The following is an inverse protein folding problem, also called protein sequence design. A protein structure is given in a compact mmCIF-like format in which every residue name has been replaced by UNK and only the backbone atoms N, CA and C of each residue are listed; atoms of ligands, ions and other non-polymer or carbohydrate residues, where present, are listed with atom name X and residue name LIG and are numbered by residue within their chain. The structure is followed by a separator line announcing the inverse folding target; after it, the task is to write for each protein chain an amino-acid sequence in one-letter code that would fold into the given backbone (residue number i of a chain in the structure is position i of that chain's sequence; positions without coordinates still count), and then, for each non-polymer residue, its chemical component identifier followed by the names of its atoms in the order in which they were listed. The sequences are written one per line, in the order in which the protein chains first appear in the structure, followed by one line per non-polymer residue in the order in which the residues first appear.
data_IF_440537003155
#
_entry.id   IF_440537003155
#
_cell.length_a   1.000
_cell.length_b   1.000
_cell.length_c   1.000
_cell.angle_alpha   90.00
_cell.angle_beta   90.00
_cell.angle_gamma   90.00
#
_symmetry.space_group_name_H-M   'P 1'
#
loop_
_entity.id
_entity.type
_entity.pdbx_description
1 polymer ?
#
# COMPACT_ATOMS: atom_id res chain seq x y z
N UNK A 1 -12.43 -14.45 -9.14
CA UNK A 1 -13.01 -13.63 -8.43
C UNK A 1 -14.12 -14.19 -7.51
N UNK A 2 -14.71 -13.80 -6.57
CA UNK A 2 -15.54 -14.14 -5.61
C UNK A 2 -17.31 -13.95 -6.70
N UNK A 3 -17.85 -14.64 -6.71
CA UNK A 3 -19.22 -14.50 -7.20
C UNK A 3 -19.88 -12.88 -6.68
N UNK A 4 -20.24 -12.26 -6.85
CA UNK A 4 -20.53 -10.38 -6.71
C UNK A 4 -21.72 -10.62 -5.53
N UNK A 5 -22.93 -12.06 -5.81
CA UNK A 5 -23.94 -12.28 -5.31
C UNK A 5 -23.58 -12.42 -4.04
N UNK A 6 -22.30 -13.81 -3.80
CA UNK A 6 -21.98 -13.86 -2.53
C UNK A 6 -21.89 -13.31 -1.79
N UNK A 7 -20.60 -12.01 -2.75
CA UNK A 7 -20.30 -10.94 -1.31
C UNK A 7 -21.18 -10.39 -0.87
N UNK A 8 -22.01 -10.20 -1.68
CA UNK A 8 -23.19 -8.78 -1.00
C UNK A 8 -24.22 -9.52 0.31
N UNK A 9 -23.92 -10.64 -0.02
CA UNK A 9 -25.15 -11.46 1.02
C UNK A 9 -24.20 -11.83 1.91
N UNK A 10 -22.56 -11.85 1.88
CA UNK A 10 -21.19 -11.61 3.16
C UNK A 10 -21.85 -10.08 3.86
N UNK A 11 -21.46 -9.30 2.81
CA UNK A 11 -21.73 -8.32 3.45
C UNK A 11 -23.34 -7.67 4.47
N UNK A 12 -24.34 -8.26 4.06
CA UNK A 12 -25.68 -8.28 4.70
C UNK A 12 -25.64 -9.07 6.08
N UNK A 13 -24.79 -9.81 5.92
CA UNK A 13 -24.62 -10.80 7.36
C UNK A 13 -23.43 -10.42 8.15
N UNK A 14 -22.58 -9.69 7.96
CA UNK A 14 -21.70 -8.96 8.76
C UNK A 14 -21.39 -7.81 9.07
N UNK A 15 -20.88 -7.30 10.22
CA UNK A 15 -20.54 -6.43 10.25
C UNK A 15 -19.75 -5.28 9.63
N UNK A 16 -18.50 -6.44 9.39
CA UNK A 16 -16.79 -6.31 8.77
C UNK A 16 -17.32 -7.18 7.89
N UNK A 17 -16.72 -6.86 6.39
CA UNK A 17 -15.53 -7.66 5.29
C UNK A 17 -14.50 -7.20 5.14
N UNK A 18 -13.86 -7.70 5.01
CA UNK A 18 -12.51 -7.57 4.82
C UNK A 18 -12.37 -8.41 3.24
N UNK A 19 -11.51 -7.70 2.24
CA UNK A 19 -11.58 -8.27 0.92
C UNK A 19 -10.45 -8.26 0.66
N UNK A 20 -8.97 -9.07 0.31
CA UNK A 20 -7.80 -8.99 -0.58
C UNK A 20 -7.94 -8.70 -1.83
N UNK A 21 -7.78 -7.41 -2.42
CA UNK A 21 -7.72 -6.70 -3.66
C UNK A 21 -6.41 -7.20 -4.81
N UNK A 22 -5.56 -7.21 -3.99
CA UNK A 22 -4.62 -7.94 -4.84
C UNK A 22 -3.36 -8.65 -3.69
N UNK A 23 -2.46 -9.50 -4.28
CA UNK A 23 -1.90 -10.35 -4.09
C UNK A 23 -0.18 -9.54 -4.00
N UNK A 24 0.72 -10.08 -3.52
CA UNK A 24 2.01 -9.45 -3.29
C UNK A 24 3.11 -10.35 -4.21
N UNK A 25 2.55 -11.57 -3.88
CA UNK A 25 3.44 -12.77 -3.91
C UNK A 25 4.26 -12.46 -2.48
N UNK A 26 4.08 -12.68 -2.01
CA UNK A 26 4.80 -13.13 -0.01
C UNK A 26 5.97 -11.53 -0.49
N UNK A 27 6.02 -10.64 -1.00
CA UNK A 27 7.56 -9.58 -1.03
C UNK A 27 6.67 -8.54 -0.04
N UNK A 28 7.73 -7.83 0.30
CA UNK A 28 6.76 -6.88 1.48
C UNK A 28 6.85 -5.72 0.43
N UNK A 29 6.88 -4.97 -0.91
CA UNK A 29 6.60 -4.10 -1.52
C UNK A 29 5.80 -4.39 -2.54
N UNK A 30 4.74 -3.85 -2.94
CA UNK A 30 4.76 -4.06 -4.47
C UNK A 30 3.69 -2.95 -4.84
N UNK A 31 3.97 -2.51 -6.80
CA UNK A 31 3.63 -1.98 -7.31
C UNK A 31 1.96 -2.54 -8.15
N UNK A 32 0.79 -1.91 -7.96
CA UNK A 32 -0.42 -2.65 -8.54
C UNK A 32 0.02 -2.71 -10.68
N UNK A 33 -0.69 -4.08 -10.90
CA UNK A 33 -0.53 -3.71 -12.23
C UNK A 33 -2.53 -2.85 -12.78
N UNK A 34 -2.38 -2.75 -14.19
CA UNK A 34 -3.08 -2.12 -15.01
C UNK A 34 -4.51 -2.51 -14.79
N UNK A 35 -4.53 -3.83 -14.15
CA UNK A 35 -6.30 -4.20 -13.67
C UNK A 35 -5.81 -4.75 -11.98
N UNK A 36 -4.89 -4.29 -11.41
CA UNK A 36 -5.25 -3.98 -10.04
C UNK A 36 -4.69 -2.79 -9.41
N UNK A 37 -5.17 -2.31 -7.89
CA UNK A 37 -6.68 -3.60 -7.52
C UNK A 37 -7.80 -4.01 -8.02
N UNK A 38 -7.86 -4.65 -7.76
CA UNK A 38 -9.68 -5.04 -7.86
C UNK A 38 -10.64 -4.50 -6.86
N UNK A 39 -11.04 -3.56 -6.82
CA UNK A 39 -11.81 -2.72 -5.77
C UNK A 39 -12.96 -3.15 -5.96
N UNK A 40 -14.13 -3.46 -5.32
CA UNK A 40 -15.58 -3.28 -5.22
C UNK A 40 -15.93 -1.93 -5.25
N UNK A 41 -17.31 -2.00 -5.72
CA UNK A 41 -18.06 -0.22 -5.77
C UNK A 41 -18.70 -0.01 -3.98
N UNK A 42 -19.04 -1.24 -3.51
CA UNK A 42 -19.32 -1.20 -2.11
C UNK A 42 -17.98 -0.91 -0.72
N UNK A 43 -16.76 -0.99 -1.80
CA UNK A 43 -16.24 -0.51 -0.74
C UNK A 43 -15.95 0.84 0.25
N UNK A 44 -15.61 0.84 1.26
CA UNK A 44 -16.07 2.37 1.92
C UNK A 44 -14.52 2.75 2.33
N UNK A 45 -13.54 1.77 2.67
CA UNK A 45 -12.14 1.67 2.87
C UNK A 45 -11.17 1.20 2.24
N UNK A 46 -9.92 2.07 1.82
CA UNK A 46 -9.06 0.99 1.11
C UNK A 46 -7.80 0.86 1.94
N UNK A 47 -7.33 -0.35 2.47
CA UNK A 47 -6.01 -0.14 3.43
C UNK A 47 -4.85 -0.72 2.23
N UNK A 48 -4.23 0.17 2.18
CA UNK A 48 -2.77 -0.32 2.24
C UNK A 48 -1.47 -0.68 2.46
N UNK A 49 -1.22 -1.87 2.37
CA UNK A 49 -0.16 -2.69 2.92
C UNK A 49 1.55 -2.64 3.01
N UNK A 50 2.68 -2.40 3.36
CA UNK A 50 3.52 -2.25 2.79
C UNK A 50 4.88 -2.94 3.69
N UNK A 51 5.31 -3.36 3.52
CA UNK A 51 6.59 -4.16 4.67
C UNK A 51 7.71 -3.14 4.61
N UNK A 52 7.56 -2.70 6.08
CA UNK A 52 9.16 -2.26 5.84
C UNK A 52 10.51 -2.88 5.45
N UNK A 53 10.39 -4.34 5.51
CA UNK A 53 11.67 -5.32 5.63
C UNK A 53 11.80 -5.20 4.21
N UNK A 54 11.01 -4.23 3.21
CA UNK A 54 11.57 -3.95 1.63
C UNK A 54 13.01 -2.66 2.27
N UNK A 55 13.20 -1.76 2.97
CA UNK A 55 14.08 -0.69 2.79
C UNK A 55 15.62 -1.05 2.99
N UNK A 56 16.26 -0.55 2.08
CA UNK A 56 17.57 -0.80 1.55
C UNK A 56 17.69 -1.97 1.25
N UNK A 57 16.75 -2.75 0.50
CA UNK A 57 16.83 -3.58 0.07
C UNK A 57 16.84 -3.31 -2.18
N UNK A 58 17.26 -4.06 -2.53
CA UNK A 58 17.15 -3.75 -3.81
C UNK A 58 15.50 -3.96 -4.80
N UNK A 59 15.31 -3.12 -5.47
CA UNK A 59 13.95 -3.37 -6.04
C UNK A 59 13.71 -4.76 -6.65
N UNK A 60 14.79 -5.67 -7.54
CA UNK A 60 14.23 -6.57 -7.86
C UNK A 60 14.12 -7.98 -7.06
N UNK A 61 14.60 -7.91 -5.67
CA UNK A 61 14.83 -8.66 -4.45
C UNK A 61 13.46 -8.46 -3.37
N UNK A 62 12.41 -7.34 -3.36
CA UNK A 62 12.08 -6.94 -2.37
C UNK A 62 10.51 -6.73 -3.12
N UNK A 63 10.28 -6.15 -4.89
CA UNK A 63 8.94 -5.50 -5.02
C UNK A 63 8.80 -6.23 -6.25
N UNK A 64 7.03 -6.73 -5.75
CA UNK A 64 6.24 -7.25 -6.74
C UNK A 64 5.74 -6.53 -7.87
N UNK A 65 6.01 -6.60 -9.05
CA UNK A 65 5.62 -5.95 -10.58
C UNK A 65 7.11 -5.36 -10.68
N UNK A 66 8.28 -5.59 -10.44
CA UNK A 66 9.40 -4.89 -11.21
C UNK A 66 9.55 -3.48 -11.78
N UNK A 67 8.75 -4.07 -13.28
CA UNK A 67 8.53 -3.02 -13.99
C UNK A 67 7.95 -1.82 -13.75
N UNK A 68 6.79 -2.30 -13.27
CA UNK A 68 6.08 -1.43 -12.92
C UNK A 68 6.63 -0.31 -11.65
N UNK A 69 7.44 -0.62 -10.64
CA UNK A 69 8.10 -0.09 -9.94
C UNK A 69 9.34 0.97 -10.46
N UNK A 70 9.95 0.26 -10.99
CA UNK A 70 11.13 0.90 -12.02
C UNK A 70 10.98 2.19 -12.48
N UNK A 71 9.40 1.87 -13.46
CA UNK A 71 8.27 3.28 -13.93
C UNK A 71 8.09 4.60 -12.41
N UNK A 72 7.84 3.91 -12.14
CA UNK A 72 6.96 4.55 -10.98
C UNK A 72 7.87 5.31 -10.18
N UNK A 73 9.18 4.80 -9.44
CA UNK A 73 10.41 5.50 -8.81
C UNK A 73 11.11 6.12 -10.36
N UNK A 74 10.92 5.92 -11.23
CA UNK A 74 12.01 6.33 -12.05
C UNK A 74 13.31 5.97 -11.85
N UNK A 75 13.97 4.54 -11.46
CA UNK A 75 15.02 3.61 -11.33
C UNK A 75 14.96 2.34 -11.91
N UNK A 76 16.15 2.02 -11.74
CA UNK A 76 16.85 1.07 -11.75
C UNK A 76 16.46 -0.51 -11.10
N UNK A 77 16.69 -1.54 -11.29
CA UNK A 77 16.25 -2.87 -10.76
C UNK A 77 17.25 -2.95 -9.54
N UNK A 78 18.30 -2.25 -9.08
CA UNK A 78 19.40 -2.54 -8.33
C UNK A 78 19.30 -1.53 -7.56
N UNK A 79 18.18 -0.13 -7.84
CA UNK A 79 18.05 0.77 -6.80
C UNK A 79 17.35 0.53 -5.63
N UNK A 80 17.57 0.50 -4.31
CA UNK A 80 17.97 0.40 -3.06
C UNK A 80 16.53 0.91 -2.17
N UNK A 81 15.37 0.80 -2.28
CA UNK A 81 14.21 1.38 -1.46
C UNK A 81 14.69 2.12 -0.03
N UNK A 82 14.38 3.76 -0.32
CA UNK A 82 14.32 4.37 0.45
C UNK A 82 12.77 4.90 1.23
N UNK A 83 12.80 5.32 2.48
CA UNK A 83 11.36 6.08 3.23
C UNK A 83 10.53 6.57 2.02
N UNK A 84 11.25 7.37 1.35
CA UNK A 84 11.20 7.89 0.15
C UNK A 84 10.23 7.28 -1.02
N UNK A 85 10.96 6.36 -1.72
CA UNK A 85 10.00 5.86 -2.45
C UNK A 85 9.13 4.85 -2.15
N UNK A 86 9.10 4.69 -0.67
CA UNK A 86 8.12 3.85 -0.22
C UNK A 86 6.74 5.16 0.51
N UNK A 87 6.77 5.95 0.74
CA UNK A 87 5.66 7.12 0.63
C UNK A 87 5.24 7.64 -0.58
N UNK A 88 6.14 7.94 -2.01
CA UNK A 88 6.03 8.09 -3.47
C UNK A 88 5.14 6.45 -4.08
N UNK A 89 5.07 5.64 -3.56
CA UNK A 89 4.54 4.23 -3.63
C UNK A 89 2.97 4.01 -2.66
N UNK A 90 3.15 4.76 -1.82
CA UNK A 90 2.09 4.96 -1.28
C UNK A 90 0.55 6.06 -1.38
N UNK A 91 1.30 6.95 -1.87
CA UNK A 91 0.67 8.12 -2.47
C UNK A 91 0.50 7.99 -4.13
N UNK A 92 1.03 7.66 -4.75
CA UNK A 92 0.75 7.50 -6.15
C UNK A 92 -0.52 6.57 -7.10
N UNK A 93 -1.20 7.43 -7.66
CA UNK A 93 -2.07 6.79 -8.34
C UNK A 93 -1.59 5.56 -9.09
N UNK A 94 -0.57 5.63 -9.46
CA UNK A 94 0.54 4.24 -10.43
C UNK A 94 0.71 3.64 -8.92
N UNK A 95 0.67 3.69 -7.77
CA UNK A 95 1.54 3.12 -6.68
C UNK A 95 0.16 2.57 -5.73
N UNK A 96 0.17 2.37 -4.57
CA UNK A 96 -0.79 1.49 -4.02
C UNK A 96 -2.33 2.89 -3.25
N UNK A 97 -2.21 3.73 -3.89
CA UNK A 97 -3.32 4.98 -4.29
C UNK A 97 -4.32 4.41 -5.41
N UNK A 98 -4.05 3.39 -6.24
CA UNK A 98 -4.39 3.42 -7.43
C UNK A 98 -6.16 2.83 -7.37
N UNK A 99 -7.01 3.83 -8.27
CA UNK A 99 -8.48 3.29 -8.30
C UNK A 99 -8.98 3.60 -6.84
N UNK A 100 -8.34 4.34 -5.52
CA UNK A 100 -8.85 4.53 -4.10
C UNK A 100 -9.94 5.52 -4.61
N UNK A 101 -10.10 6.75 -5.42
CA UNK A 101 -11.13 7.50 -5.74
C UNK A 101 -11.78 8.42 -4.31
N UNK A 102 -13.11 8.40 -4.40
CA UNK A 102 -13.34 8.80 -2.78
C UNK A 102 -13.82 7.84 -1.89
N UNK A 103 -13.06 6.96 -1.45
CA UNK A 103 -12.89 6.20 -0.63
C UNK A 103 -11.56 6.76 0.78
N UNK A 104 -12.12 6.36 1.57
CA UNK A 104 -11.63 6.58 2.96
C UNK A 104 -9.80 5.77 2.78
N UNK A 105 -8.79 6.49 2.95
CA UNK A 105 -7.14 5.76 2.70
C UNK A 105 -6.88 5.55 3.67
N UNK A 106 -5.85 4.52 4.24
CA UNK A 106 -5.11 4.02 5.31
C UNK A 106 -4.16 3.24 5.19
N UNK A 107 -2.92 3.91 5.03
CA UNK A 107 -1.70 3.53 5.08
C UNK A 107 -1.13 2.45 6.10
N UNK A 108 -0.60 1.43 6.13
CA UNK A 108 0.04 0.54 6.96
C UNK A 108 1.38 -0.21 6.74
N UNK A 109 1.96 0.39 7.52
CA UNK A 109 3.53 0.22 7.48
C UNK A 109 3.80 -1.43 8.39
N UNK A 110 3.93 -2.55 7.60
CA UNK A 110 3.91 -3.92 8.31
C UNK A 110 5.20 -3.85 8.72
N UNK A 111 5.55 -4.93 9.63
CA UNK A 111 7.15 -5.86 10.13
C UNK A 111 7.86 -4.52 10.57
N UNK A 112 6.69 -3.31 11.40
CA UNK A 112 7.95 -2.95 12.12
C UNK A 112 8.55 -3.20 13.54
N UNK A 113 9.40 -3.98 13.11
CA UNK A 113 10.01 -5.00 14.69
C UNK A 113 10.90 -4.44 15.43
N UNK A 114 11.43 -3.49 15.06
CA UNK A 114 12.86 -3.06 15.87
C UNK A 114 12.63 -1.14 16.05
N UNK A 115 13.31 -0.60 16.98
CA UNK A 115 12.96 0.85 16.82
C UNK A 115 14.19 1.35 15.64
N UNK A 116 14.89 1.08 15.26
CA UNK A 116 15.74 1.44 13.61
C UNK A 116 14.53 1.52 12.91
N UNK A 117 13.62 0.44 12.33
CA UNK A 117 13.00 0.24 11.40
C UNK A 117 11.57 1.14 11.89
N UNK A 118 11.28 1.30 13.02
CA UNK A 118 10.26 2.45 13.55
C UNK A 118 10.64 3.87 13.13
N UNK A 119 11.98 4.13 13.22
CA UNK A 119 12.40 5.57 13.00
C UNK A 119 12.09 5.64 11.96
N UNK A 120 12.74 4.88 10.78
CA UNK A 120 11.95 5.16 9.43
C UNK A 120 10.56 5.04 8.91
N UNK A 121 9.99 4.13 9.83
CA UNK A 121 8.21 3.99 10.03
C UNK A 121 7.29 5.42 9.99
N UNK A 122 8.11 6.37 11.05
CA UNK A 122 7.64 7.75 11.49
C UNK A 122 8.52 8.51 10.55
N UNK A 123 9.15 8.74 9.50
CA UNK A 123 9.99 9.51 8.67
C UNK A 123 8.97 9.01 7.80
N UNK A 124 8.65 8.05 7.19
CA UNK A 124 7.50 7.86 5.98
C UNK A 124 6.29 8.05 6.65
N UNK A 125 5.98 8.30 7.57
CA UNK A 125 4.57 9.25 8.58
C UNK A 125 4.62 10.32 8.07
N UNK A 126 6.14 10.84 8.75
CA UNK A 126 5.37 12.20 8.47
C UNK A 126 5.41 12.79 6.63
N UNK A 127 6.39 11.99 5.97
CA UNK A 127 6.07 12.56 4.25
C UNK A 127 4.90 12.47 4.21
N UNK A 128 3.84 11.29 4.40
CA UNK A 128 2.80 10.89 4.09
C UNK A 128 1.59 12.08 4.56
N UNK A 129 2.08 12.63 5.53
CA UNK A 129 0.87 13.53 6.00
C UNK A 129 1.32 14.81 5.92
N UNK A 130 2.89 15.35 5.37
CA UNK A 130 2.94 16.29 5.06
C UNK A 130 2.73 16.76 3.80
N UNK A 131 2.43 15.52 2.70
CA UNK A 131 2.22 15.94 1.34
C UNK A 131 0.24 15.79 1.44
N UNK A 132 -0.35 15.41 2.33
CA UNK A 132 -1.83 15.50 2.29
C UNK A 132 -2.71 16.89 2.60
N UNK A 133 -1.37 17.96 2.76
CA UNK A 133 -1.68 19.17 2.98
C UNK A 133 -2.11 20.27 1.68
N UNK A 134 -1.47 19.70 0.36
CA UNK A 134 -1.82 20.10 -0.99
C UNK A 134 -2.62 20.14 -1.96
N UNK A 135 -3.39 18.82 -1.66
CA UNK A 135 -4.16 17.96 -2.80
C UNK A 135 -5.04 17.70 -1.69
N UNK A 136 -6.54 17.80 -1.92
CA UNK A 136 -7.70 17.02 -1.55
C UNK A 136 -7.59 15.89 -1.11
N UNK A 137 -6.52 15.15 -1.44
CA UNK A 137 -6.36 13.83 -1.20
C UNK A 137 -5.59 12.87 0.32
N UNK A 138 -6.22 12.93 1.36
CA UNK A 138 -6.13 12.36 2.37
C UNK A 138 -6.19 11.56 2.69
N UNK A 139 -4.68 10.74 3.47
CA UNK A 139 -4.58 10.06 4.09
C UNK A 139 -5.46 9.55 5.44
N UNK A 140 -6.64 9.16 5.82
CA UNK A 140 -7.02 8.89 6.88
C UNK A 140 -6.84 8.86 8.21
N UNK A 141 -5.67 7.57 7.97
CA UNK A 141 -4.60 6.69 8.94
C UNK A 141 -3.31 6.13 8.71
N UNK A 142 -2.27 6.59 9.35
CA UNK A 142 -1.10 5.68 9.17
C UNK A 142 -1.09 4.72 10.63
N UNK A 143 -0.68 3.48 10.35
CA UNK A 143 -0.64 2.27 11.35
C UNK A 143 0.43 1.72 10.82
N UNK A 144 1.56 1.65 12.37
CA UNK A 144 2.73 0.64 12.35
C UNK A 144 2.01 0.05 12.95
N UNK A 145 2.87 -1.64 12.02
CA UNK A 145 2.03 -2.82 12.16
C UNK A 145 3.52 -4.03 13.03
N UNK A 146 3.54 -4.77 13.73
CA UNK A 146 4.39 -5.80 14.23
C UNK A 146 3.36 -6.88 13.93
N UNK A 147 3.56 -7.95 12.86
CA UNK A 147 3.20 -8.99 12.80
C UNK A 147 4.33 -9.98 13.75
N UNK A 148 3.68 -10.97 14.61
CA UNK A 148 4.44 -11.75 15.16
C UNK A 148 4.45 -12.69 14.63
#
# INVERSE_FOLDING_TARGET
MPDIDWMRQAMELSDLVLIEADGSKRLPCKVPADHEPVLLPESDIVVAVLGLSALGRSLKECCFRLEKAKKLLSADENHLLTERDMAAILLSDQGLRKDVGDRRYMAVLNQCDDSIVRESAEQIGEMLINSTGQNSETIEKIVFAKLQ
#
